data_IF_528140667199
#
_entry.id   IF_528140667199
#
_cell.length_a   1.000
_cell.length_b   1.000
_cell.length_c   1.000
_cell.angle_alpha   90.00
_cell.angle_beta   90.00
_cell.angle_gamma   90.00
#
_symmetry.space_group_name_H-M   'P 1'
#
loop_
_entity.id
_entity.type
_entity.pdbx_description
1 polymer ?
#
# COMPACT_ATOMS: atom_id res chain seq x y z
N UNK A 1 4.79 -18.53 -31.58
CA UNK A 1 4.67 -19.97 -30.96
C UNK A 1 4.58 -19.92 -29.58
N UNK A 2 4.19 -20.50 -28.50
CA UNK A 2 3.69 -20.27 -27.56
C UNK A 2 5.16 -20.61 -26.83
N UNK A 3 5.98 -19.80 -26.04
CA UNK A 3 6.90 -19.72 -25.31
C UNK A 3 6.33 -20.83 -24.21
N UNK A 4 7.07 -22.03 -24.13
CA UNK A 4 7.18 -23.48 -23.12
C UNK A 4 7.69 -23.28 -22.15
N UNK A 5 8.54 -22.25 -21.45
CA UNK A 5 9.15 -22.88 -20.42
C UNK A 5 8.27 -22.40 -19.05
N UNK A 6 9.23 -22.63 -17.91
CA UNK A 6 8.75 -22.58 -16.43
C UNK A 6 8.95 -21.80 -15.95
N UNK A 7 7.57 -20.93 -15.15
CA UNK A 7 7.10 -19.73 -14.73
C UNK A 7 7.53 -19.72 -13.28
N UNK A 8 8.21 -19.37 -12.68
CA UNK A 8 8.23 -19.12 -10.96
C UNK A 8 7.63 -18.06 -10.19
N UNK A 9 7.19 -17.68 -9.71
CA UNK A 9 6.72 -16.82 -9.09
C UNK A 9 6.71 -16.37 -7.29
N UNK A 10 7.77 -15.19 -6.84
CA UNK A 10 7.58 -15.58 -5.56
C UNK A 10 6.80 -14.98 -5.06
N UNK A 11 5.89 -14.91 -4.27
CA UNK A 11 5.22 -14.40 -3.05
C UNK A 11 3.72 -14.41 -3.69
N UNK A 12 3.14 -15.02 -2.83
CA UNK A 12 1.71 -15.49 -3.19
C UNK A 12 0.95 -14.08 -2.53
N UNK A 13 0.93 -13.17 -2.48
CA UNK A 13 0.21 -12.08 -2.58
C UNK A 13 -0.83 -11.28 -3.49
N UNK A 14 -1.53 -10.60 -3.71
CA UNK A 14 -2.23 -10.11 -5.27
C UNK A 14 -1.41 -10.23 -6.10
N UNK A 15 -0.35 -9.14 -6.06
CA UNK A 15 0.59 -9.39 -7.30
C UNK A 15 0.78 -11.08 -8.04
N UNK A 16 1.39 -11.34 -6.63
CA UNK A 16 1.70 -13.02 -7.60
C UNK A 16 0.92 -13.67 -8.18
N UNK A 17 -0.43 -13.83 -7.48
CA UNK A 17 -1.78 -14.55 -7.94
C UNK A 17 -2.30 -13.73 -9.16
N UNK A 18 -2.22 -12.43 -9.27
CA UNK A 18 -2.59 -12.13 -10.46
C UNK A 18 -2.06 -12.40 -11.60
N UNK A 19 -0.55 -12.54 -11.34
CA UNK A 19 0.78 -12.79 -12.19
C UNK A 19 0.28 -13.88 -13.19
N UNK A 20 -0.54 -14.92 -12.02
CA UNK A 20 -0.85 -16.59 -12.67
C UNK A 20 -2.07 -16.46 -13.33
N UNK A 21 -3.31 -15.53 -12.99
CA UNK A 21 -4.42 -15.04 -13.71
C UNK A 21 -3.87 -14.75 -14.99
N UNK A 22 -3.21 -13.81 -15.13
CA UNK A 22 -2.93 -12.66 -16.83
C UNK A 22 -2.06 -14.26 -17.35
N UNK A 23 -0.99 -14.87 -16.96
CA UNK A 23 -0.52 -15.95 -17.61
C UNK A 23 -1.17 -16.67 -18.56
N UNK A 24 -2.20 -17.20 -17.55
CA UNK A 24 -3.19 -18.31 -17.93
C UNK A 24 -4.47 -17.80 -19.00
N UNK A 25 -5.24 -16.29 -18.42
CA UNK A 25 -5.75 -15.78 -19.43
C UNK A 25 -5.49 -15.43 -20.92
N UNK A 26 -3.66 -15.30 -20.69
CA UNK A 26 -3.51 -14.93 -22.32
C UNK A 26 -2.54 -16.12 -22.79
N UNK A 27 -3.26 -17.56 -22.42
CA UNK A 27 -2.89 -18.71 -23.54
C UNK A 27 -1.18 -19.29 -22.90
N UNK A 28 -0.79 -18.61 -21.82
CA UNK A 28 0.42 -19.26 -21.28
C UNK A 28 0.01 -20.83 -21.00
N UNK A 29 1.07 -22.07 -21.33
CA UNK A 29 0.68 -23.45 -21.44
C UNK A 29 1.75 -23.73 -20.73
N UNK A 30 2.90 -23.41 -20.41
CA UNK A 30 4.15 -23.80 -19.58
C UNK A 30 3.37 -24.07 -18.04
N UNK A 31 4.17 -24.64 -17.13
CA UNK A 31 4.16 -24.99 -15.49
C UNK A 31 4.30 -23.41 -14.84
N UNK A 32 3.17 -23.46 -13.80
CA UNK A 32 3.75 -22.58 -12.98
C UNK A 32 3.86 -22.46 -11.80
N UNK A 33 4.92 -22.00 -10.66
CA UNK A 33 4.68 -22.28 -9.29
C UNK A 33 4.68 -21.36 -8.65
N UNK A 34 3.51 -21.53 -7.67
CA UNK A 34 3.56 -20.09 -6.95
C UNK A 34 3.76 -20.42 -5.63
N UNK A 35 4.96 -19.33 -5.34
CA UNK A 35 5.74 -19.74 -3.67
C UNK A 35 4.88 -19.11 -2.58
N UNK A 36 4.49 -19.20 -1.30
CA UNK A 36 3.88 -17.86 -0.44
C UNK A 36 4.41 -18.40 0.53
N UNK A 37 5.37 -17.36 1.48
CA UNK A 37 6.07 -17.81 3.08
C UNK A 37 4.54 -17.90 4.09
N UNK A 38 2.87 -17.17 3.21
CA UNK A 38 2.01 -17.80 4.59
C UNK A 38 1.26 -18.75 3.83
N UNK A 39 1.27 -19.45 5.41
CA UNK A 39 0.46 -20.80 5.02
C UNK A 39 -0.90 -20.69 4.82
N UNK A 40 -1.00 -19.91 3.72
CA UNK A 40 -2.62 -18.94 3.57
C UNK A 40 -2.63 -18.99 1.78
N UNK A 41 -4.02 -19.28 1.54
CA UNK A 41 -4.33 -19.27 0.23
C UNK A 41 -4.61 -16.90 0.04
N UNK A 42 -3.77 -16.76 -1.59
CA UNK A 42 -3.94 -15.51 -1.27
C UNK A 42 -5.34 -14.43 -1.08
N UNK A 43 -4.99 -13.18 -0.88
CA UNK A 43 -5.93 -12.80 0.26
C UNK A 43 -6.14 -11.55 -0.30
N UNK A 44 -6.92 -10.41 -0.66
CA UNK A 44 -7.38 -8.55 -0.06
C UNK A 44 -6.43 -8.06 1.00
N UNK A 45 -5.53 -7.67 1.09
CA UNK A 45 -5.28 -6.70 2.08
C UNK A 45 -5.91 -5.70 2.66
N UNK A 46 -6.51 -5.08 1.83
CA UNK A 46 -7.29 -3.35 2.12
C UNK A 46 -8.62 -3.66 3.01
N UNK A 47 -9.28 -4.71 3.23
CA UNK A 47 -10.15 -5.28 4.04
C UNK A 47 -9.73 -5.21 5.03
N UNK A 48 -8.30 -5.90 5.54
CA UNK A 48 -7.47 -6.24 7.05
C UNK A 48 -7.72 -5.26 8.16
N UNK A 49 -7.50 -3.67 7.33
CA UNK A 49 -7.17 -2.31 8.24
C UNK A 49 -8.77 -1.55 8.76
N UNK A 50 -9.73 -2.52 7.88
CA UNK A 50 -11.21 -2.16 7.73
C UNK A 50 -12.32 -2.60 8.37
N UNK A 51 -13.10 -2.92 7.39
CA UNK A 51 -14.32 -4.34 7.61
C UNK A 51 -13.78 -5.60 8.06
N UNK A 52 -12.58 -6.15 7.88
CA UNK A 52 -12.16 -7.51 8.54
C UNK A 52 -12.15 -6.91 9.91
N UNK A 53 -11.80 -5.94 10.60
CA UNK A 53 -11.36 -6.04 12.34
C UNK A 53 -13.14 -5.11 12.63
N UNK A 54 -13.65 -5.12 11.78
CA UNK A 54 -15.38 -5.02 12.45
C UNK A 54 -16.59 -6.17 12.61
N UNK A 55 -16.04 -6.79 10.98
CA UNK A 55 -17.36 -7.77 10.55
C UNK A 55 -16.68 -9.35 10.91
N UNK A 56 -17.01 -9.81 12.19
CA UNK A 56 -16.71 -11.28 12.42
C UNK A 56 -17.12 -12.30 10.96
N UNK A 57 -16.60 -12.97 10.35
CA UNK A 57 -16.90 -13.69 9.36
C UNK A 57 -16.98 -13.22 7.89
N UNK A 58 -15.59 -12.11 8.00
CA UNK A 58 -15.60 -11.69 6.73
C UNK A 58 -14.29 -11.97 6.11
N UNK A 59 -14.35 -12.89 5.08
CA UNK A 59 -13.14 -14.01 4.50
C UNK A 59 -13.03 -12.64 3.62
N UNK A 60 -11.34 -12.14 3.51
CA UNK A 60 -10.66 -11.44 2.35
C UNK A 60 -10.24 -12.56 1.41
N UNK A 61 -10.51 -13.35 1.55
CA UNK A 61 -9.44 -14.76 0.52
C UNK A 61 -10.21 -14.10 -0.90
N UNK A 62 -8.91 -14.41 -1.55
CA UNK A 62 -9.22 -14.39 -3.23
C UNK A 62 -9.81 -16.00 -3.59
N UNK A 63 -10.61 -15.72 -4.69
CA UNK A 63 -11.84 -17.11 -4.51
C UNK A 63 -10.41 -18.10 -5.98
N UNK A 64 -9.24 -18.23 -5.86
CA UNK A 64 -7.92 -18.89 -6.19
C UNK A 64 -8.33 -20.46 -6.43
N UNK A 65 -9.06 -20.79 -7.60
CA UNK A 65 -8.85 -22.20 -7.98
C UNK A 65 -7.09 -22.50 -8.69
N UNK A 66 -6.54 -23.01 -7.37
CA UNK A 66 -4.94 -23.64 -8.64
C UNK A 66 -5.54 -24.73 -9.08
N UNK A 67 -6.60 -25.24 -9.03
CA UNK A 67 -6.76 -26.63 -9.69
C UNK A 67 -7.06 -26.23 -11.74
N UNK A 68 -7.83 -25.10 -11.68
CA UNK A 68 -8.42 -24.76 -12.67
C UNK A 68 -7.14 -24.13 -13.45
N UNK A 69 -6.34 -23.52 -12.82
CA UNK A 69 -5.46 -22.35 -12.76
C UNK A 69 -3.92 -23.47 -13.51
N UNK A 70 -4.05 -24.67 -13.38
CA UNK A 70 -3.19 -25.59 -13.10
C UNK A 70 -1.47 -24.84 -12.76
N UNK A 71 -1.49 -24.78 -11.27
CA UNK A 71 -0.70 -23.92 -10.28
C UNK A 71 -0.54 -25.09 -9.54
N UNK A 72 0.89 -25.25 -9.17
CA UNK A 72 1.80 -25.72 -8.29
C UNK A 72 1.84 -24.79 -7.43
N UNK A 73 1.02 -24.47 -6.49
CA UNK A 73 0.70 -23.63 -5.39
C UNK A 73 1.62 -24.28 -3.93
N UNK A 74 2.58 -23.47 -3.40
CA UNK A 74 3.41 -23.98 -2.41
C UNK A 74 3.29 -22.75 -1.24
N UNK A 75 2.12 -22.49 -0.75
CA UNK A 75 1.99 -22.38 0.97
C UNK A 75 3.17 -22.34 1.69
N UNK A 76 2.99 -21.80 3.11
CA UNK A 76 4.14 -21.82 4.47
C UNK A 76 5.74 -22.44 3.55
N UNK A 77 6.19 -21.55 2.26
CA UNK A 77 7.46 -21.34 1.44
C UNK A 77 7.73 -20.23 1.36
N UNK A 78 9.34 -19.83 1.99
CA UNK A 78 9.61 -18.79 1.58
C UNK A 78 10.64 -18.74 0.75
N UNK A 79 10.77 -17.28 0.14
CA UNK A 79 11.89 -17.17 -0.42
C UNK A 79 13.04 -16.53 -0.34
N UNK A 80 14.37 -17.36 0.00
CA UNK A 80 15.66 -17.10 0.95
C UNK A 80 16.81 -16.59 0.25
N UNK A 81 16.61 -16.99 -1.43
CA UNK A 81 17.87 -16.91 -2.21
C UNK A 81 17.81 -16.59 -3.86
N UNK A 82 18.22 -15.83 -4.60
CA UNK A 82 18.33 -16.21 -5.80
C UNK A 82 19.45 -16.79 -6.56
N UNK A 83 20.21 -17.80 -7.22
CA UNK A 83 21.00 -18.19 -7.75
C UNK A 83 20.38 -18.41 -9.15
N UNK A 84 20.74 -19.36 -9.77
CA UNK A 84 20.59 -20.22 -11.13
C UNK A 84 19.21 -20.29 -10.89
N UNK A 85 18.53 -20.87 -9.66
CA UNK A 85 17.43 -21.18 -9.36
C UNK A 85 17.14 -20.44 -7.92
N UNK A 86 15.40 -20.23 -8.22
CA UNK A 86 15.07 -19.13 -6.79
C UNK A 86 15.29 -20.53 -5.49
N UNK A 87 15.96 -20.08 -4.85
CA UNK A 87 15.97 -20.57 -3.60
C UNK A 87 14.85 -20.25 -2.34
N UNK A 88 14.03 -21.40 -1.47
CA UNK A 88 12.83 -21.22 -0.61
C UNK A 88 13.77 -21.82 0.92
N UNK A 89 12.78 -21.60 1.37
CA UNK A 89 12.75 -22.31 2.92
C UNK A 89 12.81 -23.57 2.86
N UNK A 90 12.25 -24.45 1.79
CA UNK A 90 11.91 -26.20 1.72
C UNK A 90 12.50 -26.78 0.69
N UNK A 91 13.20 -25.81 -0.61
CA UNK A 91 13.77 -26.32 -1.83
C UNK A 91 14.57 -25.61 -2.57
N UNK A 92 14.86 -25.59 -4.06
CA UNK A 92 14.99 -24.86 -5.29
C UNK A 92 14.45 -25.26 -6.53
N UNK A 93 13.74 -23.88 -7.01
CA UNK A 93 12.96 -24.47 -8.34
C UNK A 93 13.69 -23.30 -9.41
N UNK A 94 14.02 -24.31 -10.42
CA UNK A 94 14.55 -23.84 -12.13
C UNK A 94 13.51 -23.19 -12.29
N UNK A 95 13.94 -22.28 -13.21
CA UNK A 95 12.64 -21.21 -13.93
C UNK A 95 13.06 -20.90 -15.09
N UNK A 96 12.50 -20.61 -16.11
CA UNK A 96 12.94 -19.94 -17.56
C UNK A 96 12.40 -18.24 -17.44
N UNK A 97 11.20 -17.64 -16.38
CA UNK A 97 11.00 -16.72 -16.11
C UNK A 97 10.51 -16.91 -14.27
N UNK A 98 11.40 -15.61 -13.74
CA UNK A 98 10.86 -15.37 -12.70
C UNK A 98 9.84 -14.23 -12.05
N UNK A 99 9.48 -14.33 -11.71
CA UNK A 99 8.35 -12.69 -11.00
C UNK A 99 8.62 -12.70 -9.77
N UNK A 100 9.25 -11.75 -8.82
CA UNK A 100 9.29 -10.95 -7.67
C UNK A 100 8.46 -10.28 -7.36
N UNK A 101 7.64 -10.91 -6.49
CA UNK A 101 6.07 -10.14 -6.11
C UNK A 101 6.18 -10.38 -4.43
N UNK A 102 7.36 -10.43 -3.84
CA UNK A 102 7.19 -10.35 -2.46
C UNK A 102 6.40 -9.55 -1.32
N UNK A 103 6.13 -8.23 -1.67
CA UNK A 103 5.63 -7.35 -1.59
C UNK A 103 6.64 -6.38 -0.36
N UNK A 104 6.33 -6.15 1.16
CA UNK A 104 6.76 -5.45 1.77
C UNK A 104 6.64 -5.68 3.21
N UNK A 105 6.94 -5.37 4.46
CA UNK A 105 7.35 -5.78 5.44
C UNK A 105 7.59 -4.76 6.67
N UNK A 106 6.97 -4.94 7.31
CA UNK A 106 6.43 -3.66 8.47
C UNK A 106 8.04 -3.02 9.01
N UNK A 107 8.09 -2.07 9.62
CA UNK A 107 9.44 -1.36 10.15
C UNK A 107 9.00 -1.36 11.87
N UNK A 108 9.93 -1.75 12.32
CA UNK A 108 9.74 -1.84 13.98
C UNK A 108 10.68 -0.73 14.61
N UNK A 109 9.96 -0.40 15.26
CA UNK A 109 11.15 0.49 16.34
C UNK A 109 11.66 -0.18 17.11
N UNK A 110 12.87 0.24 18.01
CA UNK A 110 13.39 -0.19 19.30
C UNK A 110 12.70 -0.31 20.35
N UNK A 111 13.03 -1.05 21.32
CA UNK A 111 12.88 -1.55 22.61
C UNK A 111 12.74 -3.34 22.66
N UNK A 112 12.46 -3.23 23.82
CA UNK A 112 11.86 -4.80 24.41
C UNK A 112 10.82 -4.99 24.92
N UNK A 113 9.12 -3.88 24.66
CA UNK A 113 7.93 -4.33 24.28
C UNK A 113 7.79 -4.89 23.17
N UNK A 114 6.48 -5.72 23.72
CA UNK A 114 5.82 -6.51 21.91
C UNK A 114 5.29 -4.88 21.06
N UNK A 115 5.71 -5.41 20.18
CA UNK A 115 5.09 -4.35 19.10
C UNK A 115 4.17 -5.31 18.38
N UNK A 116 2.78 -4.99 18.13
CA UNK A 116 2.16 -5.44 16.67
C UNK A 116 2.14 -5.07 15.73
N UNK A 117 2.05 -4.83 14.60
CA UNK A 117 1.75 -5.16 12.78
C UNK A 117 -0.10 -5.03 12.68
N UNK A 118 0.23 -4.62 11.27
CA UNK A 118 -0.89 -4.49 10.40
C UNK A 118 -0.62 -4.92 9.27
N UNK A 119 -0.24 -6.03 9.17
CA UNK A 119 0.21 -6.40 7.52
C UNK A 119 -0.28 -7.77 7.19
N UNK A 120 -0.42 -9.08 7.45
CA UNK A 120 -0.58 -10.21 7.43
C UNK A 120 -2.43 -10.31 7.96
N UNK A 121 -2.82 -11.29 7.25
CA UNK A 121 -4.12 -12.21 8.01
C UNK A 121 -3.78 -12.03 9.11
N UNK A 122 -3.15 -12.53 9.77
CA UNK A 122 -3.09 -13.14 11.59
C UNK A 122 -2.58 -12.33 12.05
N UNK A 123 -1.99 -10.95 11.51
CA UNK A 123 -1.99 -9.63 12.54
C UNK A 123 -3.29 -9.10 12.93
N UNK A 124 -4.28 -9.35 11.67
CA UNK A 124 -5.47 -8.49 11.25
C UNK A 124 -6.35 -9.46 12.23
N UNK A 125 -6.65 -10.94 12.33
CA UNK A 125 -7.03 -11.44 13.14
C UNK A 125 -6.71 -11.38 14.31
N UNK A 126 -5.76 -11.12 15.22
CA UNK A 126 -5.51 -10.75 16.05
C UNK A 126 -5.38 -9.81 16.81
N UNK A 127 -5.61 -9.02 16.03
CA UNK A 127 -6.13 -7.36 16.39
C UNK A 127 -7.36 -7.51 16.32
N UNK A 128 -8.17 -8.01 15.27
CA UNK A 128 -10.11 -8.42 15.71
C UNK A 128 -9.99 -8.74 17.24
N UNK A 129 -9.55 -9.75 17.53
CA UNK A 129 -10.11 -10.20 18.59
C UNK A 129 -9.42 -9.51 20.09
N UNK A 130 -8.58 -8.62 19.66
CA UNK A 130 -8.05 -7.81 21.15
C UNK A 130 -9.02 -6.33 21.11
N UNK A 131 -9.62 -6.05 19.47
CA UNK A 131 -10.37 -5.51 19.88
C UNK A 131 -12.51 -5.46 19.80
N UNK A 132 -12.26 -6.88 20.22
CA UNK A 132 -13.81 -7.28 20.51
C UNK A 132 -14.45 -6.89 21.83
N UNK A 133 -15.47 -6.35 21.59
CA UNK A 133 -16.20 -5.27 23.03
C UNK A 133 -16.67 -6.70 23.66
N UNK A 134 -16.47 -6.23 25.48
CA UNK A 134 -16.94 -7.09 26.00
C UNK A 134 -16.19 -7.86 26.70
N UNK A 135 -14.86 -8.41 26.04
CA UNK A 135 -14.12 -9.02 26.67
C UNK A 135 -13.38 -8.80 27.92
N UNK A 136 -13.22 -7.66 27.98
CA UNK A 136 -12.51 -6.67 28.95
C UNK A 136 -13.48 -5.96 30.51
N UNK A 137 -13.03 -5.77 31.68
CA UNK A 137 -13.95 -5.03 32.10
C UNK A 137 -13.66 -3.54 32.47
N UNK A 138 -12.09 -3.21 31.41
CA UNK A 138 -12.03 -1.60 31.49
C UNK A 138 -11.50 -1.70 29.74
N UNK A 139 -11.93 -0.15 29.32
CA UNK A 139 -11.44 -0.22 28.15
C UNK A 139 -9.80 -0.65 27.38
N UNK A 140 -10.07 -0.94 26.36
CA UNK A 140 -8.65 -1.34 25.72
C UNK A 140 -7.59 0.25 25.60
N UNK A 141 -6.19 0.03 26.37
CA UNK A 141 -5.91 1.16 26.28
C UNK A 141 -4.51 0.73 24.90
N UNK A 142 -5.00 1.82 23.97
CA UNK A 142 -3.85 1.05 22.67
C UNK A 142 -3.59 2.24 22.21
N UNK A 143 -1.65 2.17 22.20
CA UNK A 143 -0.94 2.92 21.38
C UNK A 143 -1.13 2.79 19.78
N UNK A 144 -0.66 3.62 19.11
CA UNK A 144 -0.45 3.03 17.74
C UNK A 144 0.78 4.53 17.69
N UNK A 145 1.85 3.88 16.81
CA UNK A 145 2.75 4.91 16.92
C UNK A 145 2.42 4.92 14.86
N UNK A 146 2.70 6.13 14.53
CA UNK A 146 2.13 6.22 13.46
C UNK A 146 0.77 6.84 12.91
N UNK A 147 1.16 7.91 12.34
CA UNK A 147 -0.71 8.48 12.34
C UNK A 147 -0.50 8.70 10.65
N UNK A 148 0.21 7.65 9.86
CA UNK A 148 -0.19 7.21 8.30
C UNK A 148 -1.59 7.05 8.05
N UNK A 149 -1.82 6.28 6.87
CA UNK A 149 -2.91 5.58 6.05
C UNK A 149 -3.67 4.50 7.49
N UNK A 150 -2.57 3.71 7.77
CA UNK A 150 -2.92 2.80 8.39
C UNK A 150 -2.93 2.89 10.05
N UNK A 151 -1.95 3.46 10.55
CA UNK A 151 -2.52 4.49 11.88
C UNK A 151 -4.16 5.09 11.95
N UNK A 152 -4.62 5.79 10.40
CA UNK A 152 -5.95 6.68 10.91
C UNK A 152 -6.82 5.56 10.54
N UNK A 153 -6.81 4.35 9.66
CA UNK A 153 -7.41 3.12 9.83
C UNK A 153 -7.60 2.43 11.01
N UNK A 154 -6.76 2.31 11.71
CA UNK A 154 -6.79 1.50 12.55
C UNK A 154 -7.38 1.96 14.29
N UNK A 155 -6.87 3.93 14.02
CA UNK A 155 -7.33 4.56 15.21
C UNK A 155 -9.23 4.34 14.93
N UNK A 156 -9.41 4.80 13.41
CA UNK A 156 -11.15 4.77 13.51
C UNK A 156 -11.35 3.18 14.10
N UNK A 157 -10.84 2.04 13.49
CA UNK A 157 -11.68 0.66 14.11
C UNK A 157 -11.33 0.77 15.88
N UNK A 158 -10.07 0.95 16.23
CA UNK A 158 -10.41 0.88 17.26
C UNK A 158 -11.21 1.58 18.63
N UNK A 159 -11.24 2.79 17.64
CA UNK A 159 -12.18 4.02 18.59
C UNK A 159 -13.47 3.50 19.25
N UNK A 160 -14.02 3.01 17.49
CA UNK A 160 -15.35 2.34 17.34
C UNK A 160 -16.09 1.47 18.25
N UNK A 161 -14.87 0.55 18.59
CA UNK A 161 -14.44 -0.44 19.55
C UNK A 161 -15.01 -0.29 20.82
N UNK A 162 -14.65 1.08 21.42
CA UNK A 162 -14.68 1.57 22.24
C UNK A 162 -13.09 1.17 23.37
N UNK A 163 -12.09 1.17 22.43
CA UNK A 163 -10.48 1.62 22.96
C UNK A 163 -10.11 3.16 23.20
N UNK A 164 -9.70 3.57 24.24
CA UNK A 164 -8.63 4.39 24.38
C UNK A 164 -7.67 4.68 23.87
N UNK A 165 -7.60 4.94 23.13
CA UNK A 165 -6.58 4.89 21.64
C UNK A 165 -5.73 6.72 21.92
N UNK A 166 -4.33 6.25 21.94
CA UNK A 166 -3.49 7.41 21.52
C UNK A 166 -2.59 6.86 20.21
N UNK A 167 -2.73 8.37 19.95
CA UNK A 167 -1.62 7.81 18.33
C UNK A 167 -0.33 8.98 18.42
N UNK A 168 0.53 8.43 18.07
CA UNK A 168 1.74 9.33 18.50
C UNK A 168 2.35 9.29 16.86
N UNK A 169 2.63 10.75 16.63
CA UNK A 169 2.97 10.91 15.31
C UNK A 169 4.48 11.97 15.45
N UNK A 170 5.79 11.32 15.00
CA UNK A 170 7.03 12.21 14.91
C UNK A 170 6.95 13.79 14.03
N UNK A 171 5.97 13.15 13.01
CA UNK A 171 5.65 14.50 11.96
C UNK A 171 4.91 15.91 12.68
N UNK A 172 4.59 16.99 11.66
CA UNK A 172 3.80 17.55 12.50
C UNK A 172 2.38 17.38 12.38
N UNK A 173 1.87 16.06 11.55
CA UNK A 173 0.65 16.36 11.41
C UNK A 173 0.52 14.81 11.21
N UNK A 174 -0.51 14.23 10.80
CA UNK A 174 -0.71 13.22 10.08
C UNK A 174 -1.10 13.32 9.06
N UNK A 175 -0.50 12.17 8.28
CA UNK A 175 -0.27 12.05 7.04
C UNK A 175 0.78 12.69 6.14
N UNK A 176 1.57 13.62 6.77
CA UNK A 176 2.70 14.79 6.72
C UNK A 176 3.79 14.13 5.46
N UNK A 177 4.21 12.91 6.28
CA UNK A 177 4.69 12.32 5.00
C UNK A 177 4.35 11.48 3.81
N UNK A 178 3.25 11.44 3.68
CA UNK A 178 2.43 11.26 2.49
C UNK A 178 1.70 12.07 1.70
N UNK A 179 1.47 13.34 2.11
CA UNK A 179 -0.08 14.45 1.43
C UNK A 179 0.82 15.65 1.68
N UNK A 180 2.20 15.67 2.84
CA UNK A 180 2.37 17.04 3.28
C UNK A 180 1.39 17.54 4.50
N UNK A 181 2.38 18.66 5.07
CA UNK A 181 1.65 18.49 6.59
C UNK A 181 0.70 19.92 6.72
N UNK A 182 0.74 20.62 5.84
CA UNK A 182 -0.81 21.17 5.35
C UNK A 182 -1.92 20.60 4.73
N UNK A 183 -1.59 19.58 4.12
CA UNK A 183 -2.98 18.93 3.85
C UNK A 183 -3.73 17.86 5.37
N UNK A 184 -2.30 16.99 5.99
CA UNK A 184 -2.30 16.47 6.83
C UNK A 184 -2.75 16.93 8.15
N UNK A 185 -2.55 18.25 8.70
CA UNK A 185 -3.53 18.98 9.42
C UNK A 185 -5.01 19.24 9.70
N UNK A 186 -5.46 19.08 8.43
CA UNK A 186 -6.59 18.63 8.04
C UNK A 186 -7.43 17.82 8.43
N UNK A 187 -6.54 17.26 8.91
CA UNK A 187 -6.96 15.43 9.38
C UNK A 187 -7.45 15.33 10.65
N UNK A 188 -6.20 16.08 11.40
CA UNK A 188 -5.91 16.12 12.81
C UNK A 188 -7.49 16.03 13.52
N UNK A 189 -8.45 16.83 13.15
CA UNK A 189 -9.47 16.80 13.81
C UNK A 189 -10.52 15.88 14.17
N UNK A 190 -10.62 14.89 13.07
CA UNK A 190 -11.25 13.88 12.74
C UNK A 190 -10.60 12.92 13.63
N UNK A 191 -9.72 13.04 14.34
CA UNK A 191 -9.01 12.27 15.76
C UNK A 191 -9.48 12.46 17.25
N UNK A 192 -9.63 13.86 16.95
CA UNK A 192 -9.97 14.41 18.49
C UNK A 192 -11.90 14.49 18.45
N UNK A 193 -12.49 14.29 17.01
CA UNK A 193 -14.11 14.13 17.04
C UNK A 193 -14.18 12.74 17.13
N UNK A 194 -13.50 11.80 16.80
CA UNK A 194 -13.59 10.13 17.56
C UNK A 194 -13.32 10.17 18.73
N UNK A 195 -12.81 10.73 19.68
CA UNK A 195 -12.25 10.90 21.55
C UNK A 195 -10.63 10.10 21.14
N UNK A 196 -9.88 10.19 20.25
CA UNK A 196 -8.45 9.76 19.68
C UNK A 196 -7.51 10.58 20.74
N UNK A 197 -6.92 10.11 21.52
CA UNK A 197 -5.71 11.25 21.25
C UNK A 197 -4.38 11.44 20.78
N UNK A 198 -4.54 12.39 19.89
CA UNK A 198 -3.37 12.08 18.79
C UNK A 198 -2.18 13.41 19.05
N UNK A 199 -1.13 12.57 19.14
CA UNK A 199 0.49 13.41 19.92
C UNK A 199 0.49 13.55 18.86
N UNK A 200 1.20 14.91 17.73
CA UNK A 200 2.24 15.09 16.83
C UNK A 200 3.27 15.40 17.00
N UNK A 201 4.25 16.01 16.04
CA UNK A 201 5.68 16.17 16.83
C UNK A 201 6.27 15.25 17.87
N UNK A 202 5.98 14.25 17.66
CA UNK A 202 6.57 13.78 19.02
C UNK A 202 7.10 12.46 18.27
N UNK A 203 8.50 12.00 18.72
CA UNK A 203 9.15 10.52 18.25
C UNK A 203 8.91 10.14 19.55
N UNK A 204 9.02 8.32 19.71
CA UNK A 204 8.53 6.95 19.80
C UNK A 204 9.99 7.33 19.94
N UNK A 205 10.80 6.92 21.43
CA UNK A 205 12.10 6.55 21.24
C UNK A 205 12.36 5.37 21.58
N UNK A 206 11.16 4.58 22.28
CA UNK A 206 11.21 2.83 22.17
C UNK A 206 10.01 2.38 22.87
N UNK A 207 9.93 1.60 22.28
CA UNK A 207 8.62 0.44 23.17
C UNK A 207 9.07 -0.66 23.81
N UNK A 208 8.44 0.23 25.09
CA UNK A 208 8.95 -0.83 26.50
C UNK A 208 7.66 -1.34 26.99
N UNK A 209 7.88 -2.39 27.58
CA UNK A 209 6.83 -3.50 28.55
C UNK A 209 5.42 -2.24 29.07
N UNK A 210 4.45 -2.35 28.45
CA UNK A 210 3.22 -1.89 29.26
C UNK A 210 3.10 -0.40 28.32
N UNK A 211 4.02 0.31 26.95
CA UNK A 211 3.55 2.02 26.46
C UNK A 211 5.01 2.02 25.75
N UNK A 212 4.97 3.27 25.60
CA UNK A 212 5.72 3.67 24.68
C UNK A 212 6.96 5.04 25.78
N UNK A 213 7.63 5.03 25.42
CA UNK A 213 9.27 5.90 26.16
C UNK A 213 9.34 6.80 25.03
N UNK A 214 8.89 8.38 24.80
CA UNK A 214 9.10 9.33 24.52
C UNK A 214 10.20 9.88 23.90
N UNK A 215 10.84 10.57 22.96
CA UNK A 215 12.00 11.11 22.83
C UNK A 215 11.85 12.69 23.42
N UNK A 216 12.82 13.29 24.17
CA UNK A 216 12.97 14.71 24.86
C UNK A 216 11.91 14.24 26.57
N UNK A 217 11.74 12.58 26.45
CA UNK A 217 10.86 12.32 27.64
C UNK A 217 9.68 12.53 28.05
N UNK A 218 8.95 11.09 28.86
CA UNK A 218 7.69 11.31 28.85
C UNK A 218 7.46 10.07 28.34
N UNK A 219 6.00 9.34 28.65
CA UNK A 219 5.72 7.91 28.57
C UNK A 219 3.53 7.96 28.08
N UNK A 220 4.11 7.43 26.98
CA UNK A 220 2.35 6.58 27.14
C UNK A 220 2.16 5.49 27.22
N UNK A 221 1.45 5.10 28.83
CA UNK A 221 1.00 3.74 29.61
C UNK A 221 0.29 3.24 28.38
N UNK A 222 -0.26 2.28 27.63
CA UNK A 222 -0.62 1.65 27.11
C UNK A 222 -1.02 -0.24 27.46
N UNK A 223 -1.78 -0.78 27.73
CA UNK A 223 -1.73 -2.49 27.45
C UNK A 223 -1.49 -2.59 26.28
N UNK A 224 -1.30 -2.39 25.01
CA UNK A 224 -0.89 -2.85 23.53
C UNK A 224 -0.20 -2.12 22.66
N UNK A 225 0.69 -2.14 22.03
CA UNK A 225 1.26 -1.67 21.16
C UNK A 225 1.14 -1.55 19.78
N UNK A 226 0.55 -0.71 18.46
CA UNK A 226 0.58 -1.35 17.10
C UNK A 226 1.66 -0.01 16.30
N UNK A 227 2.43 -0.35 15.81
CA UNK A 227 3.43 0.33 15.09
C UNK A 227 3.15 0.22 13.55
N UNK A 228 3.00 1.49 13.79
CA UNK A 228 2.67 1.60 11.41
C UNK A 228 3.30 2.82 11.15
N UNK A 229 4.64 2.53 11.57
CA UNK A 229 5.78 3.50 10.67
C UNK A 229 5.89 3.73 9.98
N UNK A 230 5.17 2.38 8.83
CA UNK A 230 5.74 2.81 7.54
C UNK A 230 6.22 1.08 6.89
N UNK A 231 6.41 0.62 5.98
CA UNK A 231 7.04 -0.81 5.17
C UNK A 231 8.16 -0.60 4.51
N UNK A 232 8.88 -1.25 4.67
CA UNK A 232 10.83 -1.26 3.36
C UNK A 232 9.93 -2.76 2.48
N UNK A 233 10.68 -2.74 1.57
CA UNK A 233 10.59 -3.65 0.65
C UNK A 233 11.32 -4.90 0.91
N UNK A 234 10.32 -6.29 0.91
CA UNK A 234 10.74 -7.23 1.26
C UNK A 234 11.84 -7.63 0.46
N UNK A 235 12.88 -7.03 0.08
CA UNK A 235 14.42 -7.58 -1.22
C UNK A 235 15.78 -7.80 -0.29
N UNK A 236 15.41 -8.53 1.27
CA UNK A 236 16.75 -8.29 2.14
C UNK A 236 17.59 -9.76 1.71
N UNK A 237 16.50 -10.81 1.36
CA UNK A 237 16.83 -12.39 0.90
C UNK A 237 17.57 -12.09 -0.73
N UNK A 238 17.70 -10.69 -1.70
CA UNK A 238 18.17 -11.33 -2.70
C UNK A 238 19.75 -10.41 -2.79
N UNK A 239 20.22 -9.74 -1.65
CA UNK A 239 21.47 -9.16 -1.14
C UNK A 239 22.66 -9.84 -2.12
N UNK A 240 22.67 -10.72 -2.38
CA UNK A 240 23.78 -11.79 -3.13
C UNK A 240 22.94 -12.14 -4.72
N UNK A 241 22.03 -11.58 -5.32
CA UNK A 241 21.44 -11.88 -6.42
C UNK A 241 22.32 -11.40 -7.55
N UNK A 242 22.93 -10.27 -6.95
CA UNK A 242 23.03 -9.45 -8.45
C UNK A 242 22.04 -8.55 -8.96
N UNK A 243 21.02 -8.63 -8.19
CA UNK A 243 20.14 -7.55 -8.96
C UNK A 243 20.44 -6.33 -8.33
N UNK A 244 20.03 -5.18 -9.18
CA UNK A 244 19.92 -3.50 -8.89
C UNK A 244 18.87 -3.54 -7.61
N UNK A 245 18.70 -2.88 -6.44
CA UNK A 245 18.15 -2.53 -5.97
C UNK A 245 18.35 -1.24 -5.39
N UNK A 246 16.93 -0.69 -5.39
CA UNK A 246 16.80 1.31 -4.96
C UNK A 246 15.45 1.45 -4.81
N UNK A 247 15.41 1.00 -3.15
CA UNK A 247 14.27 1.38 -2.48
C UNK A 247 13.38 0.34 -3.10
N UNK A 248 13.49 -1.16 -3.39
CA UNK A 248 12.87 -2.23 -3.93
C UNK A 248 13.74 -2.39 -5.09
N UNK A 249 13.03 -3.70 -5.46
CA UNK A 249 14.25 -4.18 -6.92
C UNK A 249 13.46 -3.10 -7.75
N UNK A 250 14.84 -2.70 -8.87
CA UNK A 250 14.81 -1.79 -9.73
C UNK A 250 14.09 -2.40 -10.67
N UNK A 251 13.15 -1.80 -11.36
CA UNK A 251 12.73 -2.63 -12.80
C UNK A 251 12.76 -1.57 -13.85
N UNK A 252 12.58 -1.49 -15.06
CA UNK A 252 12.56 -0.62 -16.57
C UNK A 252 10.64 -0.31 -16.35
N UNK A 253 10.60 0.47 -17.38
CA UNK A 253 9.30 0.51 -17.69
C UNK A 253 8.22 -0.57 -18.06
N UNK A 254 8.87 -1.88 -18.58
CA UNK A 254 8.36 -2.90 -18.69
C UNK A 254 8.49 -4.21 -17.30
N UNK A 255 8.52 -3.53 -16.37
CA UNK A 255 8.56 -4.57 -14.90
C UNK A 255 9.84 -5.68 -15.08
N UNK A 256 10.87 -5.47 -15.86
CA UNK A 256 12.19 -6.54 -15.99
C UNK A 256 12.95 -5.55 -15.07
N UNK A 257 13.87 -6.48 -14.63
CA UNK A 257 14.98 -6.13 -13.71
C UNK A 257 16.26 -6.17 -14.43
N UNK A 258 17.25 -6.10 -13.76
CA UNK A 258 18.96 -6.00 -14.76
C UNK A 258 18.95 -7.41 -15.01
N UNK A 259 18.57 -8.79 -14.44
CA UNK A 259 18.42 -10.36 -15.38
C UNK A 259 17.81 -9.93 -16.22
N UNK A 260 18.13 -10.40 -17.18
CA UNK A 260 17.01 -11.59 -18.34
C UNK A 260 16.32 -12.45 -17.39
N UNK A 261 15.03 -12.32 -17.92
CA UNK A 261 13.31 -13.42 -17.81
C UNK A 261 13.12 -13.07 -16.15
N UNK A 262 13.69 -12.36 -15.60
CA UNK A 262 13.23 -11.82 -14.27
C UNK A 262 12.88 -10.45 -13.98
N UNK A 263 11.55 -10.82 -13.77
CA UNK A 263 10.72 -9.42 -13.39
C UNK A 263 10.15 -9.13 -11.72
N UNK A 264 9.61 -8.35 -11.60
CA UNK A 264 8.86 -7.48 -10.16
C UNK A 264 8.03 -7.22 -10.47
N UNK A 265 6.78 -7.54 -9.48
CA UNK A 265 5.76 -6.52 -8.74
C UNK A 265 5.26 -6.13 -7.89
N UNK A 266 4.33 -5.35 -7.54
CA UNK A 266 3.43 -5.06 -6.19
C UNK A 266 4.51 -4.22 -5.31
N UNK A 267 4.38 -4.02 -4.02
CA UNK A 267 5.18 -3.31 -3.10
C UNK A 267 6.85 -3.42 -2.94
N UNK A 268 7.44 -4.32 -3.66
CA UNK A 268 8.76 -4.76 -3.87
C UNK A 268 9.50 -4.06 -5.12
N UNK A 269 8.86 -3.75 -5.76
CA UNK A 269 8.88 -3.17 -7.41
C UNK A 269 9.25 -2.02 -7.46
N UNK A 270 10.46 -1.63 -7.76
CA UNK A 270 10.80 0.09 -8.07
C UNK A 270 10.65 0.38 -9.60
N UNK A 271 9.71 0.87 -10.10
CA UNK A 271 9.91 1.40 -11.82
C UNK A 271 9.60 2.48 -11.92
N UNK A 272 10.07 2.43 -13.68
CA UNK A 272 10.54 3.77 -13.54
C UNK A 272 8.66 4.08 -14.72
N UNK A 273 8.55 5.18 -13.82
CA UNK A 273 7.32 5.99 -14.72
C UNK A 273 7.63 6.93 -15.78
N UNK A 274 7.47 7.07 -16.72
CA UNK A 274 7.66 8.22 -18.38
C UNK A 274 7.25 8.94 -17.64
N UNK A 275 5.69 8.98 -16.97
CA UNK A 275 4.40 9.92 -16.97
C UNK A 275 5.31 11.35 -15.84
N UNK A 276 5.79 10.82 -14.86
CA UNK A 276 5.90 11.31 -13.63
C UNK A 276 7.94 11.58 -13.79
N UNK A 277 8.37 10.73 -15.20
CA UNK A 277 9.95 11.54 -15.17
C UNK A 277 10.78 10.90 -14.41
N UNK A 278 10.36 9.78 -13.44
CA UNK A 278 11.30 9.13 -12.23
C UNK A 278 10.91 7.80 -12.13
N UNK A 279 11.65 7.66 -11.39
CA UNK A 279 11.37 5.96 -10.73
C UNK A 279 10.27 6.17 -9.67
N UNK A 280 9.10 5.13 -9.29
CA UNK A 280 8.33 5.25 -8.04
C UNK A 280 8.40 3.93 -7.61
N UNK A 281 8.20 4.04 -6.52
CA UNK A 281 7.76 2.49 -5.59
C UNK A 281 6.06 3.22 -4.69
N UNK A 282 5.44 1.68 -4.99
CA UNK A 282 4.23 2.52 -5.00
C UNK A 282 3.89 1.10 -4.15
N UNK A 283 3.15 1.27 -2.68
CA UNK A 283 2.82 0.61 -2.25
C UNK A 283 0.90 0.51 -2.09
N UNK A 284 0.49 0.39 -3.52
CA UNK A 284 -0.99 0.78 -3.39
C UNK A 284 -1.19 -0.78 -3.89
N UNK A 285 -2.83 -0.94 -3.40
CA UNK A 285 -3.25 -2.24 -4.24
C UNK A 285 -3.30 -2.31 -5.51
N UNK A 286 -4.18 -1.00 -6.57
CA UNK A 286 -4.37 -0.55 -7.62
C UNK A 286 -2.67 -1.09 -8.44
N UNK A 287 -1.55 -1.09 -8.20
CA UNK A 287 -0.31 -1.01 -8.60
C UNK A 287 0.09 -2.77 -8.39
N UNK A 288 -0.28 -3.83 -7.17
CA UNK A 288 -0.05 -5.26 -7.51
C UNK A 288 -1.72 -5.98 -8.12
N UNK A 289 -2.33 -4.81 -8.66
CA UNK A 289 -3.63 -5.37 -9.07
C UNK A 289 -2.90 -5.30 -10.65
N UNK A 290 -2.54 -4.20 -11.56
CA UNK A 290 -2.22 -4.06 -12.76
C UNK A 290 -1.03 -4.13 -13.09
N UNK A 291 0.00 -4.35 -12.21
CA UNK A 291 1.41 -4.54 -12.90
C UNK A 291 1.19 -5.74 -13.35
N UNK A 292 1.10 -7.30 -12.99
CA UNK A 292 0.96 -8.35 -13.70
C UNK A 292 0.33 -8.44 -14.66
N UNK A 293 -0.57 -7.52 -15.26
CA UNK A 293 -0.58 -7.67 -16.72
C UNK A 293 0.41 -7.68 -18.14
N UNK A 294 1.15 -5.91 -17.39
CA UNK A 294 2.40 -6.18 -18.29
C UNK A 294 3.09 -7.19 -18.36
N UNK A 295 3.61 -7.83 -16.87
CA UNK A 295 4.60 -8.90 -17.24
C UNK A 295 3.76 -10.45 -17.59
N UNK A 296 2.78 -10.41 -17.75
CA UNK A 296 2.41 -11.46 -18.48
C UNK A 296 2.27 -11.35 -20.13
N UNK A 297 2.43 -10.12 -20.67
CA UNK A 297 2.55 -9.95 -21.58
C UNK A 297 3.78 -9.93 -22.08
N UNK A 298 4.95 -10.04 -21.14
CA UNK A 298 6.15 -9.08 -21.42
C UNK A 298 6.72 -10.94 -21.36
N UNK A 299 6.35 -11.56 -20.40
CA UNK A 299 6.49 -13.12 -20.72
C UNK A 299 6.67 -13.56 -21.54
N UNK A 300 5.04 -13.37 -22.49
CA UNK A 300 4.86 -14.06 -23.89
C UNK A 300 5.31 -13.67 -24.85
N UNK A 301 6.78 -12.65 -24.70
CA UNK A 301 7.45 -11.65 -25.89
C UNK A 301 6.85 -10.78 -26.26
N UNK A 302 5.97 -10.33 -25.68
CA UNK A 302 5.38 -8.54 -25.80
C UNK A 302 6.59 -7.74 -25.48
N UNK A 303 5.97 -6.57 -25.18
CA UNK A 303 6.79 -5.29 -24.86
C UNK A 303 6.38 -4.11 -24.43
N UNK A 304 4.95 -4.72 -23.36
CA UNK A 304 4.05 -3.15 -22.79
C UNK A 304 4.82 -2.91 -21.82
N UNK A 305 4.33 -1.51 -21.21
CA UNK A 305 5.02 -0.31 -20.35
C UNK A 305 3.38 -0.31 -19.48
N UNK A 306 4.34 -0.16 -18.23
CA UNK A 306 3.79 -0.06 -16.84
C UNK A 306 3.81 1.49 -16.88
N UNK A 307 2.50 2.10 -17.12
CA UNK A 307 3.03 3.73 -16.88
C UNK A 307 1.54 4.66 -16.55
N UNK A 308 0.91 3.92 -15.36
CA UNK A 308 -0.50 4.65 -15.49
C UNK A 308 -0.39 5.89 -14.65
N UNK A 309 -1.43 6.24 -14.26
CA UNK A 309 -1.98 7.16 -12.70
C UNK A 309 -1.87 6.24 -11.99
N UNK A 310 -1.07 6.69 -10.80
CA UNK A 310 -1.23 5.66 -9.59
C UNK A 310 -2.82 5.65 -8.70
N UNK A 311 -3.31 5.23 -8.21
CA UNK A 311 -4.72 5.31 -7.59
C UNK A 311 -4.66 4.71 -6.22
N UNK A 312 -5.22 5.22 -5.07
CA UNK A 312 -5.33 5.04 -3.49
C UNK A 312 -6.09 5.50 -2.88
N UNK A 313 -6.59 4.70 -2.27
CA UNK A 313 -8.11 5.16 -1.25
C UNK A 313 -7.88 4.61 0.13
N UNK A 314 -8.57 5.35 1.31
CA UNK A 314 -8.30 5.43 2.80
C UNK A 314 -9.76 5.65 3.10
N UNK A 315 -10.06 4.79 4.39
CA UNK A 315 -11.31 4.81 5.19
C UNK A 315 -11.18 5.53 6.53
N UNK A 316 -10.94 6.41 7.02
CA UNK A 316 -10.72 7.18 7.94
C UNK A 316 -11.82 7.97 8.52
N UNK A 317 -12.23 7.60 10.05
CA UNK A 317 -13.16 8.40 10.74
C UNK A 317 -14.68 8.90 9.95
N UNK A 318 -15.01 7.74 9.10
CA UNK A 318 -16.35 7.91 8.40
C UNK A 318 -16.29 8.86 7.06
N UNK A 319 -15.00 8.43 6.60
CA UNK A 319 -14.44 9.50 5.59
C UNK A 319 -13.74 8.89 4.48
N UNK A 320 -14.27 9.04 3.33
CA UNK A 320 -13.45 8.12 1.67
C UNK A 320 -12.94 9.71 1.55
N UNK A 321 -11.00 8.88 2.04
CA UNK A 321 -9.82 9.65 0.95
C UNK A 321 -9.59 9.20 0.05
N UNK A 322 -9.26 9.74 -0.92
CA UNK A 322 -9.26 8.90 -1.99
C UNK A 322 -7.81 9.89 -3.10
N UNK A 323 -6.66 9.10 -3.19
CA UNK A 323 -5.21 10.30 -4.19
C UNK A 323 -5.06 9.07 -4.93
N UNK A 324 -4.87 10.28 -5.99
CA UNK A 324 -4.53 9.94 -7.41
C UNK A 324 -3.49 10.70 -8.25
N UNK A 325 -2.36 10.17 -8.89
CA UNK A 325 -1.24 10.55 -9.37
C UNK A 325 -0.58 10.81 -8.66
N UNK A 326 0.54 12.03 -8.62
CA UNK A 326 2.13 11.91 -7.84
C UNK A 326 2.68 13.16 -7.63
N UNK A 327 2.04 13.77 -6.60
CA UNK A 327 2.83 14.92 -6.36
C UNK A 327 4.32 15.88 -6.31
N UNK A 328 5.38 14.84 -5.92
CA UNK A 328 6.34 14.92 -6.29
C UNK A 328 6.54 15.93 -7.50
N UNK A 329 7.06 16.87 -7.13
CA UNK A 329 7.78 17.87 -8.01
C UNK A 329 6.37 18.80 -8.46
N UNK A 330 5.32 19.18 -7.76
CA UNK A 330 4.32 20.02 -7.93
C UNK A 330 4.92 21.37 -7.44
N UNK A 331 4.32 22.53 -8.25
CA UNK A 331 4.81 23.43 -7.94
C UNK A 331 3.71 24.23 -7.03
N UNK A 332 2.65 23.60 -7.07
CA UNK A 332 1.63 24.46 -6.18
C UNK A 332 0.29 23.57 -5.74
N UNK A 333 -0.19 24.03 -4.86
CA UNK A 333 -1.26 22.88 -4.13
C UNK A 333 -2.78 24.36 -3.95
N UNK A 334 -3.72 23.85 -4.61
CA UNK A 334 -5.11 24.74 -4.51
C UNK A 334 -6.19 23.68 -3.88
N UNK A 335 -6.78 24.24 -3.60
CA UNK A 335 -7.90 23.85 -1.93
C UNK A 335 -9.22 24.04 -3.12
N UNK A 336 -10.00 23.29 -3.31
CA UNK A 336 -11.16 22.87 -4.35
C UNK A 336 -12.32 22.53 -3.10
N UNK A 337 -13.03 23.63 -2.67
CA UNK A 337 -14.14 23.77 -1.68
C UNK A 337 -13.03 24.10 -0.47
N UNK A 338 -14.24 24.37 0.97
CA UNK A 338 -13.30 24.30 2.32
C UNK A 338 -13.13 23.25 2.94
N UNK A 339 -11.48 22.72 3.72
CA UNK A 339 -11.26 21.81 4.39
C UNK A 339 -12.19 21.96 5.43
N UNK A 340 -12.68 23.26 5.80
CA UNK A 340 -12.99 22.60 7.38
C UNK A 340 -14.56 22.03 7.13
N UNK A 341 -15.29 22.06 5.50
CA UNK A 341 -16.27 21.45 5.47
C UNK A 341 -16.30 20.04 5.18
N UNK A 342 -17.49 19.34 5.18
CA UNK A 342 -17.10 17.48 5.31
C UNK A 342 -16.23 17.35 3.82
N UNK A 343 -16.93 17.78 2.35
CA UNK A 343 -16.26 17.36 1.58
C UNK A 343 -15.46 18.16 0.83
N UNK A 344 -14.39 18.06 0.55
CA UNK A 344 -13.30 19.39 -0.65
C UNK A 344 -12.50 18.09 -1.24
N UNK A 345 -11.48 18.63 -1.99
CA UNK A 345 -10.55 18.40 -2.94
C UNK A 345 -9.27 19.78 -2.64
N UNK A 346 -7.95 18.79 -2.87
CA UNK A 346 -6.68 18.66 -2.90
C UNK A 346 -6.36 19.08 -4.27
N UNK A 347 -5.71 20.02 -5.35
CA UNK A 347 -5.38 19.40 -6.68
C UNK A 347 -3.55 20.07 -6.42
N UNK A 348 -2.72 19.27 -7.12
CA UNK A 348 -1.65 20.17 -7.10
C UNK A 348 -0.92 19.89 -8.63
N UNK A 349 -0.65 21.11 -8.92
CA UNK A 349 -0.35 20.87 -10.14
C UNK A 349 1.48 21.96 -10.37
N UNK A 350 2.19 21.34 -11.56
CA UNK A 350 3.29 21.45 -12.05
C UNK A 350 2.86 21.57 -13.62
N UNK A 351 4.12 22.89 -14.08
CA UNK A 351 3.39 23.43 -15.78
C UNK A 351 1.96 23.65 -15.88
N UNK A 352 1.23 24.05 -15.46
CA UNK A 352 -0.20 24.73 -15.76
C UNK A 352 -1.06 23.37 -15.31
N UNK A 353 -0.68 21.78 -15.13
CA UNK A 353 -0.95 20.52 -15.53
C UNK A 353 -1.51 20.28 -14.37
N UNK A 354 -2.69 19.19 -14.16
CA UNK A 354 -2.90 18.62 -12.80
C UNK A 354 -2.25 17.51 -12.68
N UNK A 355 -1.11 17.55 -11.34
CA UNK A 355 -0.34 16.16 -11.68
C UNK A 355 -0.90 15.20 -10.25
N UNK A 356 -1.34 15.81 -9.09
CA UNK A 356 -1.75 14.99 -8.20
C UNK A 356 -3.19 15.67 -7.77
N UNK A 357 -4.46 14.45 -7.49
CA UNK A 357 -6.02 14.99 -6.61
C UNK A 357 -5.76 14.30 -5.61
N UNK A 358 -5.96 14.80 -4.15
CA UNK A 358 -6.55 14.41 -3.34
C UNK A 358 -7.66 14.67 -2.94
N UNK A 359 -8.55 13.90 -2.41
CA UNK A 359 -10.39 13.85 -2.36
C UNK A 359 -10.83 13.45 -0.89
N UNK A 360 -12.05 14.21 -0.39
CA UNK A 360 -12.42 13.62 0.94
C UNK A 360 -13.60 13.89 0.33
N UNK A 361 -14.41 12.62 0.54
CA UNK A 361 -15.66 12.09 0.21
C UNK A 361 -16.52 13.09 -1.09
N UNK A 362 -15.41 13.40 -2.18
CA UNK A 362 -15.75 13.91 -3.62
C UNK A 362 -15.46 12.75 -5.14
N UNK A 363 -15.93 11.86 -4.60
CA UNK A 363 -15.73 10.79 -6.22
C UNK A 363 -15.50 11.12 -7.72
N UNK A 364 -16.41 12.08 -7.85
CA UNK A 364 -16.91 12.61 -8.98
C UNK A 364 -15.38 13.35 -9.41
N UNK A 365 -14.59 13.95 -8.61
CA UNK A 365 -13.40 14.87 -8.52
C UNK A 365 -12.39 14.09 -8.82
N UNK A 366 -12.13 12.90 -8.59
CA UNK A 366 -11.43 11.88 -8.20
C UNK A 366 -11.71 11.34 -9.36
N UNK A 367 -12.21 10.61 -9.90
CA UNK A 367 -12.56 10.01 -11.22
C UNK A 367 -12.01 11.36 -12.37
N UNK A 368 -12.45 12.24 -12.51
CA UNK A 368 -12.17 13.54 -13.28
C UNK A 368 -10.93 13.86 -13.29
N UNK A 369 -10.14 13.87 -11.90
CA UNK A 369 -8.87 14.21 -12.22
C UNK A 369 -7.86 13.13 -12.42
N UNK A 370 -8.31 11.80 -12.53
CA UNK A 370 -7.58 10.81 -13.06
C UNK A 370 -7.29 10.84 -14.39
N UNK A 371 -8.44 11.51 -15.11
CA UNK A 371 -8.55 11.84 -17.04
C UNK A 371 -7.89 12.47 -17.50
N UNK A 372 -7.78 13.53 -16.50
CA UNK A 372 -6.77 15.02 -16.71
C UNK A 372 -5.72 14.51 -16.39
N UNK A 373 -4.64 14.08 -15.28
CA UNK A 373 -3.94 13.50 -15.20
C UNK A 373 -2.95 12.87 -16.33
N UNK A 374 -4.28 11.29 -16.80
CA UNK A 374 -3.51 10.69 -17.72
C UNK A 374 -3.67 11.48 -19.25
N UNK A 375 -4.38 12.32 -19.68
CA UNK A 375 -4.03 13.21 -20.67
C UNK A 375 -2.68 14.53 -20.43
N UNK A 376 -2.84 14.85 -19.62
CA UNK A 376 -1.84 15.49 -19.26
C UNK A 376 -2.20 17.22 -19.49
N UNK A 377 -3.52 17.44 -19.64
CA UNK A 377 -4.15 18.90 -19.74
C UNK A 377 -3.39 19.67 -19.34
N UNK A 378 -3.56 20.65 -19.94
CA UNK A 378 -3.36 22.18 -19.20
C UNK A 378 -5.34 22.15 -18.55
N UNK A 379 -5.08 23.07 -17.26
CA UNK A 379 -6.10 23.53 -16.08
C UNK A 379 -6.21 24.64 -16.25
N UNK A 380 -7.37 25.75 -16.23
CA UNK A 380 -7.47 26.82 -15.68
C UNK A 380 -7.21 26.61 -14.11
N UNK A 381 -6.36 27.21 -13.34
CA UNK A 381 -6.55 26.79 -11.98
C UNK A 381 -7.40 27.59 -11.23
N UNK A 382 -8.06 29.03 -11.92
CA UNK A 382 -9.09 29.89 -10.86
C UNK A 382 -10.11 28.69 -11.11
N UNK A 383 -10.39 28.28 -12.12
CA UNK A 383 -11.92 27.26 -12.51
C UNK A 383 -11.65 26.04 -11.61
N UNK A 384 -10.82 25.27 -11.81
CA UNK A 384 -10.22 24.51 -10.73
C UNK A 384 -10.66 24.37 -9.29
N UNK A 385 -10.45 25.67 -8.66
CA UNK A 385 -10.65 25.76 -7.23
C UNK A 385 -12.00 25.98 -6.94
N UNK A 386 -13.18 26.36 -7.85
CA UNK A 386 -14.36 26.81 -7.66
C UNK A 386 -14.77 24.84 -8.01
N UNK A 387 -15.18 24.73 -6.50
CA UNK A 387 -16.24 23.23 -6.49
C UNK A 387 -17.79 22.87 -7.37
N UNK A 388 -18.07 24.06 -7.66
CA UNK A 388 -19.02 24.14 -8.47
C UNK A 388 -18.85 23.68 -9.66
N UNK A 389 -17.83 24.33 -10.74
CA UNK A 389 -16.96 24.29 -11.82
C UNK A 389 -16.87 22.12 -11.70
N UNK A 390 -17.07 21.54 -12.54
CA UNK A 390 -17.04 20.04 -13.02
C UNK A 390 -15.18 20.09 -13.58
N UNK A 391 -14.33 19.35 -12.81
CA UNK A 391 -13.25 19.43 -12.83
C UNK A 391 -12.67 18.83 -14.26
N UNK A 392 -13.46 18.30 -15.07
CA UNK A 392 -12.80 18.01 -16.91
C UNK A 392 -13.53 19.50 -17.34
N UNK A 393 -14.09 20.43 -16.81
CA UNK A 393 -14.48 21.44 -17.50
C UNK A 393 -13.26 22.67 -17.40
N UNK A 394 -12.51 22.54 -16.56
CA UNK A 394 -11.51 23.41 -16.34
C UNK A 394 -10.12 23.24 -17.26
N UNK A 395 -10.12 22.18 -18.32
CA UNK A 395 -9.57 22.13 -19.42
C UNK A 395 -9.43 23.83 -19.85
N UNK A 396 -7.76 23.69 -20.35
CA UNK A 396 -7.59 25.48 -21.42
C UNK A 396 -8.16 24.66 -22.78
N UNK A 397 -8.72 25.64 -23.76
CA UNK A 397 -8.96 25.13 -24.90
C UNK A 397 -7.48 25.15 -25.72
#
# INVERSE_FOLDING_TARGET
MTESGRVVVAGAGLAGFRTVEELRERGFAGPITLVGAEPRPPYDRPPLSKKFLAEPGLDPSLKADFAALEVDFRPDEAATGLGDELITSRGAYPFDHLVLATGAVPVALPGDGRQRFLRTYDDALALRDLLRPGQRRKPLRLAIVGAGWIGAELATAAAAHGSEVTVVEAGPAPLAAAIGAQLGAQTARWYAAAGVDLRVATAVEAVRPGGLDLAGGGRVEADEVVTAVGVRPAVGWLEASGLRIENGVAVDAGLRTSRPRVFAAGDCASFESRRFGRRLRVEHWDVALHQPEVIAANVLGGDEVYDPVPYFWSEQFGRMVQYVGHHGGAESLLWRGDPAEPTWSACWLAAGRLVAILTVDRPRDMLQGRRLIASAAQVDASRLTDPAIPVKETVLA
#
